data_IF_656896387371
#
_entry.id   IF_656896387371
#
_cell.length_a   1.000
_cell.length_b   1.000
_cell.length_c   1.000
_cell.angle_alpha   90.00
_cell.angle_beta   90.00
_cell.angle_gamma   90.00
#
_symmetry.space_group_name_H-M   'P 1'
#
loop_
_entity.id
_entity.type
_entity.pdbx_description
1 polymer ?
#
# COMPACT_ATOMS: atom_id res chain seq x y z
N UNK A 1 11.52 -7.18 7.41
CA UNK A 1 11.33 -7.41 6.30
C UNK A 1 11.76 -9.13 5.74
N UNK A 2 10.96 -10.14 4.84
CA UNK A 2 10.76 -10.84 4.52
C UNK A 2 11.25 -11.38 3.16
N UNK A 3 11.50 -11.69 2.43
CA UNK A 3 11.89 -11.56 0.43
C UNK A 3 12.24 -12.93 0.79
N UNK A 4 10.85 -13.41 -0.56
CA UNK A 4 11.30 -14.69 -1.22
C UNK A 4 10.78 -14.92 -3.03
N UNK A 5 10.83 -16.15 -3.46
CA UNK A 5 10.67 -15.78 -4.81
C UNK A 5 9.22 -15.65 -5.04
N UNK A 6 8.24 -15.96 -4.04
CA UNK A 6 6.94 -15.78 -4.45
C UNK A 6 6.21 -14.88 -3.77
N UNK A 7 7.10 -13.96 -2.56
CA UNK A 7 5.98 -12.75 -2.00
C UNK A 7 7.41 -11.83 -1.54
N UNK A 8 6.79 -11.03 -1.01
CA UNK A 8 7.63 -9.93 0.17
C UNK A 8 7.33 -9.52 1.66
N UNK A 9 7.11 -9.62 2.43
CA UNK A 9 6.49 -9.14 3.91
C UNK A 9 7.23 -8.22 4.13
N UNK A 10 6.66 -6.66 4.20
CA UNK A 10 7.40 -5.77 4.80
C UNK A 10 6.50 -4.57 6.30
N UNK A 11 7.04 -4.83 6.76
CA UNK A 11 6.91 -4.33 8.13
C UNK A 11 6.98 -2.54 8.29
N UNK A 12 5.99 -2.10 8.24
CA UNK A 12 6.04 -0.44 7.79
C UNK A 12 5.34 0.19 8.80
N UNK A 13 5.70 1.19 9.77
CA UNK A 13 5.39 2.11 11.05
C UNK A 13 4.85 3.71 10.04
N UNK A 14 3.80 3.97 9.91
CA UNK A 14 3.61 5.16 9.79
C UNK A 14 3.32 6.20 11.04
N UNK A 15 3.92 6.95 11.01
CA UNK A 15 3.80 8.16 12.27
C UNK A 15 2.92 8.73 12.91
N UNK A 16 1.94 8.88 12.12
CA UNK A 16 0.67 9.79 12.09
C UNK A 16 0.27 11.40 12.44
N UNK A 17 1.44 11.57 11.41
CA UNK A 17 1.47 13.16 11.72
C UNK A 17 0.27 13.79 10.66
N UNK A 18 0.10 13.05 9.67
CA UNK A 18 -1.34 13.68 8.73
C UNK A 18 -1.83 12.68 8.71
N UNK A 19 -3.06 12.51 9.91
CA UNK A 19 -4.09 12.00 9.59
C UNK A 19 -5.05 11.88 8.39
N UNK A 20 -5.19 11.07 6.90
CA UNK A 20 -6.03 11.23 6.21
C UNK A 20 -5.21 11.52 5.25
N UNK A 21 -4.45 11.66 5.32
CA UNK A 21 -3.61 12.11 3.82
C UNK A 21 -3.07 10.43 3.57
N UNK A 22 -3.43 10.53 2.20
CA UNK A 22 -2.74 9.24 1.57
C UNK A 22 -1.27 8.65 1.51
N UNK A 23 -1.16 7.12 2.58
CA UNK A 23 0.52 6.65 1.91
C UNK A 23 0.29 6.48 0.86
N UNK A 24 -0.59 5.85 0.42
CA UNK A 24 -0.66 5.79 -0.98
C UNK A 24 -1.78 6.53 -1.79
N UNK A 25 -1.61 6.91 -3.36
CA UNK A 25 -2.83 8.23 -3.68
C UNK A 25 -3.79 6.99 -4.44
N UNK A 26 -4.54 6.60 -5.01
CA UNK A 26 -5.61 6.08 -5.63
C UNK A 26 -4.90 5.00 -7.14
N UNK A 27 -4.75 3.69 -7.22
CA UNK A 27 -3.96 3.37 -7.83
C UNK A 27 -4.17 2.17 -8.39
N UNK A 28 -4.07 0.71 -8.92
CA UNK A 28 -4.41 -0.15 -9.22
C UNK A 28 -3.33 -1.10 -9.79
N UNK A 29 -3.04 -2.36 -9.45
CA UNK A 29 -2.25 -3.20 -10.10
C UNK A 29 -2.94 -4.49 -10.86
N UNK A 30 -2.51 -4.42 -11.78
CA UNK A 30 -3.28 -5.18 -12.90
C UNK A 30 -2.88 -6.88 -12.46
N UNK A 31 -2.12 -7.42 -12.38
CA UNK A 31 -1.58 -8.85 -11.97
C UNK A 31 -0.93 -9.12 -10.89
N UNK A 32 -1.37 -8.66 -9.77
CA UNK A 32 -0.59 -8.55 -8.37
C UNK A 32 -1.72 -8.59 -7.42
N UNK A 33 -1.72 -9.34 -6.56
CA UNK A 33 -2.72 -9.20 -5.48
C UNK A 33 -1.52 -8.79 -4.17
N UNK A 34 -2.35 -8.05 -2.59
CA UNK A 34 -1.87 -7.52 -1.59
C UNK A 34 -2.38 -7.97 -0.88
N UNK A 35 -1.69 -7.73 0.56
CA UNK A 35 -2.58 -7.85 2.05
C UNK A 35 -1.95 -7.20 2.90
N UNK A 36 -2.74 -6.03 3.82
CA UNK A 36 -2.24 -5.67 5.12
C UNK A 36 -2.61 -6.15 6.49
N UNK A 37 -1.74 -6.11 7.06
CA UNK A 37 -2.52 -7.35 8.49
C UNK A 37 -2.07 -5.57 9.44
N UNK A 38 -2.56 -4.99 10.34
CA UNK A 38 -2.54 -3.75 10.90
C UNK A 38 -2.59 -4.62 12.42
N UNK A 39 -1.08 -4.14 12.95
CA UNK A 39 -0.60 -4.51 13.94
C UNK A 39 -0.84 -3.67 15.35
N UNK A 40 -0.70 -2.16 15.29
CA UNK A 40 -1.68 -1.03 15.91
C UNK A 40 -1.37 0.25 15.29
N UNK A 41 -2.59 0.66 16.24
CA UNK A 41 -2.98 2.21 15.57
C UNK A 41 -4.27 1.78 14.15
N UNK A 42 -4.52 2.20 13.50
CA UNK A 42 -5.88 2.17 12.57
C UNK A 42 -5.34 2.31 11.69
N UNK A 43 -5.40 1.90 10.35
CA UNK A 43 -5.19 2.34 8.65
C UNK A 43 -7.03 2.58 7.95
N UNK A 44 -6.86 3.78 7.28
CA UNK A 44 -8.40 3.93 6.39
C UNK A 44 -7.77 3.47 4.86
N UNK A 45 -8.93 2.84 4.02
CA UNK A 45 -8.35 2.47 3.29
C UNK A 45 -10.47 2.70 2.15
N UNK A 46 -9.32 3.14 0.88
CA UNK A 46 -10.83 3.05 -0.10
C UNK A 46 -10.55 1.82 -0.91
N UNK A 47 -11.62 1.36 -1.20
CA UNK A 47 -11.60 -0.07 -2.05
C UNK A 47 -12.56 0.35 -2.91
N UNK A 48 -12.23 0.55 -4.27
CA UNK A 48 -13.59 0.89 -5.54
C UNK A 48 -14.00 2.26 -4.73
N UNK A 49 -15.27 2.18 -4.43
CA UNK A 49 -15.95 2.90 -4.34
C UNK A 49 -16.82 3.24 -2.07
N UNK A 50 -15.77 2.18 -1.38
CA UNK A 50 -16.33 1.71 -0.49
C UNK A 50 -14.67 2.42 0.41
N UNK A 51 -15.16 2.79 1.59
CA UNK A 51 -14.05 3.52 2.89
C UNK A 51 -14.51 2.44 3.98
N UNK A 52 -13.03 2.15 4.54
CA UNK A 52 -13.42 1.49 6.18
C UNK A 52 -12.04 1.74 6.69
N UNK A 53 -12.34 1.68 8.15
CA UNK A 53 -11.28 1.67 8.75
C UNK A 53 -10.83 0.13 9.41
N UNK A 54 -9.32 -0.25 8.99
CA UNK A 54 -8.97 -1.65 9.47
C UNK A 54 -7.91 -1.13 11.01
N UNK A 55 -8.66 -1.74 11.92
CA UNK A 55 -8.02 -1.50 13.16
C UNK A 55 -7.17 -2.38 13.64
N UNK A 56 -6.14 -2.90 14.33
CA UNK A 56 -5.17 -3.45 14.44
C UNK A 56 -5.98 -4.68 15.31
N UNK A 57 -4.76 -5.90 14.66
CA UNK A 57 -5.59 -7.25 14.68
C UNK A 57 -6.78 -7.61 13.32
N UNK A 58 -7.09 -6.66 12.92
CA UNK A 58 -7.55 -7.02 11.64
C UNK A 58 -6.53 -6.77 10.16
N UNK A 59 -7.18 -7.35 9.15
CA UNK A 59 -6.88 -7.55 7.98
C UNK A 59 -7.30 -7.40 6.80
N UNK A 60 -6.92 -6.69 5.73
CA UNK A 60 -7.31 -6.67 4.20
C UNK A 60 -6.62 -6.80 3.67
N UNK A 61 -7.58 -7.89 2.56
CA UNK A 61 -6.90 -8.02 0.80
C UNK A 61 -7.36 -7.36 -0.25
N UNK A 62 -6.50 -7.16 -1.10
CA UNK A 62 -6.84 -6.05 -2.14
C UNK A 62 -6.36 -6.69 -3.62
N UNK A 63 -7.33 -7.51 -4.20
CA UNK A 63 -7.02 -8.34 -5.13
C UNK A 63 -6.53 -7.93 -6.41
N UNK A 64 -6.17 -8.23 -7.29
CA UNK A 64 -5.92 -7.52 -8.96
C UNK A 64 -7.01 -7.19 -9.36
N UNK A 65 -6.37 -5.46 -9.60
CA UNK A 65 -7.55 -4.69 -10.82
C UNK A 65 -8.01 -3.80 -9.87
N UNK A 66 -8.30 -4.22 -8.95
CA UNK A 66 -9.39 -3.05 -8.06
C UNK A 66 -8.59 -1.86 -7.64
N UNK A 67 -9.10 -0.89 -7.85
CA UNK A 67 -8.65 0.16 -7.65
C UNK A 67 -8.83 0.32 -5.97
N UNK A 68 -7.70 1.20 -5.44
CA UNK A 68 -7.72 1.04 -4.00
C UNK A 68 -6.38 2.44 -3.52
N UNK A 69 -6.75 3.16 -2.42
CA UNK A 69 -5.55 3.88 -1.92
C UNK A 69 -5.52 3.56 0.05
N UNK A 70 -4.77 3.87 0.80
CA UNK A 70 -5.09 3.82 2.06
C UNK A 70 -4.09 5.04 3.32
N UNK A 71 -3.72 5.17 3.76
CA UNK A 71 -3.96 6.09 5.28
C UNK A 71 -3.71 5.74 6.64
N UNK A 72 -3.26 6.53 7.51
CA UNK A 72 -2.93 6.26 8.98
C UNK A 72 -4.57 7.29 9.15
N UNK A 73 -5.39 6.63 9.69
CA UNK A 73 -6.84 7.02 10.08
C UNK A 73 -6.86 8.20 10.92
N UNK A 74 -5.97 8.30 11.97
CA UNK A 74 -5.81 8.69 13.40
C UNK A 74 -4.22 9.28 13.44
N UNK A 75 -3.93 10.19 14.33
CA UNK A 75 -3.13 10.77 14.79
C UNK A 75 -1.84 9.96 15.53
N UNK A 76 -2.09 8.76 15.82
CA UNK A 76 -1.32 7.84 16.52
C UNK A 76 -0.79 7.22 15.11
N UNK A 77 0.56 6.65 15.41
CA UNK A 77 1.16 5.81 14.76
C UNK A 77 0.25 4.27 14.69
N UNK A 78 0.77 4.25 13.01
CA UNK A 78 -0.06 2.64 12.65
C UNK A 78 0.93 1.71 11.92
N UNK A 79 1.34 0.63 12.39
CA UNK A 79 2.30 -0.22 12.15
C UNK A 79 1.37 -1.46 11.68
N UNK A 80 1.77 -1.87 10.36
CA UNK A 80 1.66 -3.06 9.62
C UNK A 80 2.21 -3.71 8.90
N UNK A 81 1.75 -5.03 8.58
CA UNK A 81 2.76 -5.45 7.78
C UNK A 81 2.07 -5.49 6.26
N UNK A 82 2.85 -5.25 5.26
CA UNK A 82 2.44 -5.42 3.92
C UNK A 82 2.55 -6.79 3.08
N UNK A 83 1.80 -7.71 2.72
CA UNK A 83 2.27 -8.67 2.18
C UNK A 83 2.10 -8.86 0.54
N UNK A 84 3.01 -9.03 -0.52
CA UNK A 84 3.34 -8.46 -1.72
C UNK A 84 3.86 -9.48 -2.38
N UNK A 85 4.02 -9.54 -3.59
CA UNK A 85 5.04 -9.96 -4.77
C UNK A 85 6.00 -9.17 -5.02
N UNK A 86 6.95 -9.87 -5.37
CA UNK A 86 8.30 -9.41 -5.68
C UNK A 86 8.28 -8.00 -7.06
N UNK A 87 7.08 -7.79 -7.39
CA UNK A 87 6.87 -6.74 -8.73
C UNK A 87 6.61 -5.50 -7.65
N UNK A 88 5.22 -5.94 -6.72
CA UNK A 88 5.10 -4.78 -6.21
C UNK A 88 5.92 -4.27 -5.24
N UNK A 89 7.05 -4.62 -4.62
CA UNK A 89 8.40 -4.62 -4.07
C UNK A 89 9.32 -3.85 -4.31
N UNK A 90 9.86 -4.05 -5.82
CA UNK A 90 10.34 -3.47 -6.56
C UNK A 90 9.46 -1.78 -6.99
N UNK A 91 8.12 -2.07 -7.61
CA UNK A 91 7.59 -0.90 -7.45
C UNK A 91 7.53 -0.02 -6.58
N UNK A 92 7.43 -0.43 -5.47
CA UNK A 92 7.22 0.46 -4.47
C UNK A 92 9.21 1.11 -3.94
N UNK A 93 9.82 0.36 -4.52
CA UNK A 93 11.45 0.30 -4.19
C UNK A 93 12.04 1.58 -5.47
N UNK A 94 11.31 1.82 -6.48
CA UNK A 94 11.59 2.84 -7.43
C UNK A 94 10.72 3.86 -6.99
N UNK A 95 9.55 4.23 -6.50
CA UNK A 95 9.36 5.43 -6.21
C UNK A 95 9.70 6.09 -5.13
N UNK A 96 10.50 5.08 -3.92
CA UNK A 96 11.00 5.74 -3.36
C UNK A 96 12.70 6.17 -3.43
N UNK A 97 13.07 5.52 -4.41
CA UNK A 97 14.42 5.70 -4.87
C UNK A 97 15.03 7.28 -5.09
N UNK A 98 14.02 8.49 -5.35
CA UNK A 98 14.08 9.80 -5.08
C UNK A 98 14.64 10.26 -6.46
N UNK A 99 15.08 9.20 -7.02
CA UNK A 99 15.66 9.71 -8.33
C UNK A 99 14.92 9.66 -9.87
N UNK A 100 13.78 9.69 -9.73
CA UNK A 100 12.32 9.91 -10.64
C UNK A 100 11.26 10.31 -10.24
N UNK A 101 10.69 11.27 -11.09
CA UNK A 101 9.39 12.24 -10.79
C UNK A 101 8.29 11.41 -11.58
N UNK A 102 8.64 10.60 -12.14
CA UNK A 102 7.75 10.12 -13.69
C UNK A 102 7.04 9.08 -13.08
N UNK A 103 5.76 9.17 -11.76
CA UNK A 103 5.49 8.61 -11.27
C UNK A 103 4.33 7.63 -11.44
N UNK A 104 3.46 7.75 -12.65
CA UNK A 104 2.57 6.69 -14.06
C UNK A 104 3.24 5.94 -14.66
N UNK A 105 4.89 6.34 -15.35
CA UNK A 105 5.43 5.60 -15.89
C UNK A 105 5.77 4.51 -14.95
N UNK A 106 6.48 4.90 -13.89
CA UNK A 106 7.31 4.10 -12.79
C UNK A 106 5.81 3.02 -12.49
N UNK A 107 4.72 3.16 -12.15
CA UNK A 107 3.49 2.12 -12.31
C UNK A 107 3.02 1.54 -13.45
N UNK A 108 3.34 1.91 -14.82
CA UNK A 108 3.48 1.28 -15.59
C UNK A 108 4.44 0.26 -16.19
N UNK A 109 5.58 0.98 -15.40
CA UNK A 109 6.75 -0.40 -15.85
C UNK A 109 6.38 -1.46 -15.01
N UNK A 110 5.49 -1.37 -13.98
CA UNK A 110 5.38 -2.63 -12.98
C UNK A 110 3.69 -3.27 -12.74
N UNK A 111 3.38 -3.10 -14.32
CA UNK A 111 2.02 -4.02 -14.36
C UNK A 111 1.04 -2.97 -13.33
N UNK A 112 1.25 -1.71 -13.52
CA UNK A 112 0.12 -0.74 -12.53
C UNK A 112 -0.44 0.53 -13.21
N UNK A 113 -0.94 1.15 -12.71
CA UNK A 113 -1.87 2.02 -13.14
C UNK A 113 -2.08 3.32 -11.95
N UNK A 114 -1.63 4.28 -12.14
CA UNK A 114 -1.53 5.40 -10.84
C UNK A 114 -2.69 6.35 -11.19
N UNK A 115 -3.82 6.33 -11.19
CA UNK A 115 -5.40 7.08 -10.71
C UNK A 115 -5.18 8.35 -10.67
N UNK A 116 -4.28 9.18 -9.86
CA UNK A 116 -4.33 10.14 -9.08
C UNK A 116 -3.01 10.75 -9.05
#
# INVERSE_FOLDING_TARGET
MIICESFVVADWTDPGRHPGRPIAGLHLHRSDDEAWIVLSGTLGFQVDDERRDVPAGESILVIRGVRHSFWNAKSEPARYLLVMTPRLHHLIEALHSGGRTDYAQIFEEHDSELLE
#
